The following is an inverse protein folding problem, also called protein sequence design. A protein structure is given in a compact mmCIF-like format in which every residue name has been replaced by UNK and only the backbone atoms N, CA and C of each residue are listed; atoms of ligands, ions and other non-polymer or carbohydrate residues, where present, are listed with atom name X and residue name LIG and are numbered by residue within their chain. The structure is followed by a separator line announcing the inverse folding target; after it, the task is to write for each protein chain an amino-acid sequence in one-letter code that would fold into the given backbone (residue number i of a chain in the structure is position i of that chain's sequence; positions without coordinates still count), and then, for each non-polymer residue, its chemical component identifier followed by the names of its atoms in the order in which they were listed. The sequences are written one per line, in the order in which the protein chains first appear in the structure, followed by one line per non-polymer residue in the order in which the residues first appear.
data_IF_893023415600
#
_entry.id   IF_893023415600
#
_cell.length_a   1.000
_cell.length_b   1.000
_cell.length_c   1.000
_cell.angle_alpha   90.00
_cell.angle_beta   90.00
_cell.angle_gamma   90.00
#
_symmetry.space_group_name_H-M   'P 1'
#
loop_
_entity.id
_entity.type
_entity.pdbx_description
1 polymer ?
#
# COMPACT_ATOMS: atom_id res chain seq x y z
N UNK A 1 6.08 23.10 -4.40
CA UNK A 1 4.66 22.17 -4.50
C UNK A 1 4.01 22.17 -3.56
N UNK A 2 3.97 22.72 -2.45
CA UNK A 2 3.30 22.36 -1.21
C UNK A 2 1.64 23.24 -1.48
N UNK A 3 1.87 23.83 -2.43
CA UNK A 3 0.87 24.66 -3.05
C UNK A 3 -0.35 24.35 -3.43
N UNK A 4 -0.30 23.31 -4.65
CA UNK A 4 -1.51 22.83 -4.72
C UNK A 4 -2.39 21.95 -4.26
N UNK A 5 -1.69 21.29 -3.28
CA UNK A 5 -2.27 20.45 -2.37
C UNK A 5 -3.73 20.89 -1.49
N UNK A 6 -3.28 22.38 -0.77
CA UNK A 6 -3.43 23.38 -0.13
C UNK A 6 -5.12 23.46 -1.11
N UNK A 7 -4.97 24.44 -2.35
CA UNK A 7 -6.00 24.53 -3.29
C UNK A 7 -7.55 23.65 -3.70
N UNK A 8 -6.88 22.15 -3.44
CA UNK A 8 -7.78 20.72 -3.32
C UNK A 8 -8.43 21.19 -2.08
N UNK A 9 -7.49 21.18 -1.08
CA UNK A 9 -8.01 20.97 0.54
C UNK A 9 -9.48 21.87 0.22
N UNK A 10 -8.87 23.72 0.23
CA UNK A 10 -9.75 24.35 -0.14
C UNK A 10 -11.15 24.24 -0.71
N UNK A 11 -11.48 22.98 -2.11
CA UNK A 11 -12.54 23.54 -2.58
C UNK A 11 -13.86 21.73 -1.87
N UNK A 12 -12.93 21.78 -1.04
CA UNK A 12 -13.82 20.71 -0.07
C UNK A 12 -14.06 21.84 1.17
N UNK A 13 -15.16 22.52 1.46
CA UNK A 13 -15.63 23.20 2.95
C UNK A 13 -16.34 22.26 3.71
N UNK A 14 -15.17 21.57 4.60
CA UNK A 14 -15.12 20.36 5.51
C UNK A 14 -15.15 21.01 6.39
N UNK A 15 -16.23 21.43 7.85
CA UNK A 15 -15.81 22.09 8.83
C UNK A 15 -14.93 21.22 9.32
N UNK A 16 -13.86 22.30 10.39
CA UNK A 16 -12.24 21.65 11.16
C UNK A 16 -13.37 20.53 12.06
N UNK A 17 -13.76 19.76 12.09
CA UNK A 17 -14.18 18.66 12.90
C UNK A 17 -13.15 17.75 12.97
N UNK A 18 -12.71 17.27 14.03
CA UNK A 18 -12.04 15.87 14.77
C UNK A 18 -11.82 14.58 13.81
N UNK A 19 -12.83 14.65 12.91
CA UNK A 19 -12.64 13.98 11.73
C UNK A 19 -11.98 13.81 11.21
N UNK A 20 -11.42 14.79 10.61
CA UNK A 20 -10.37 15.36 9.35
C UNK A 20 -9.26 15.02 10.17
N UNK A 21 -8.88 15.35 11.04
CA UNK A 21 -7.23 14.72 11.86
C UNK A 21 -7.30 13.56 11.80
N UNK A 22 -8.22 12.86 12.17
CA UNK A 22 -8.41 11.50 12.33
C UNK A 22 -8.53 10.89 11.41
N UNK A 23 -8.53 10.83 9.96
CA UNK A 23 -8.61 10.75 8.72
C UNK A 23 -7.09 11.16 8.44
N UNK A 24 -6.45 12.22 8.38
CA UNK A 24 -5.30 12.38 7.92
C UNK A 24 -4.23 11.51 8.83
N UNK A 25 -4.52 11.34 10.43
CA UNK A 25 -3.38 10.66 11.53
C UNK A 25 -3.73 8.86 10.78
N UNK A 26 -4.97 8.07 10.42
CA UNK A 26 -5.26 7.22 10.03
C UNK A 26 -4.34 6.85 8.71
N UNK A 27 -4.83 7.61 7.53
CA UNK A 27 -3.78 7.71 6.55
C UNK A 27 -2.12 7.63 6.28
N UNK A 28 -1.65 8.30 7.35
CA UNK A 28 -0.40 8.62 7.22
C UNK A 28 0.13 6.84 8.45
N UNK A 29 -0.77 6.09 9.25
CA UNK A 29 -0.50 4.90 9.43
C UNK A 29 -0.58 4.09 8.42
N UNK A 30 -1.56 3.86 7.64
CA UNK A 30 -1.84 3.15 6.62
C UNK A 30 -0.44 3.09 5.55
N UNK A 31 -0.23 4.36 5.13
CA UNK A 31 1.24 4.80 4.97
C UNK A 31 2.21 3.97 5.16
N UNK A 32 2.73 4.12 6.79
CA UNK A 32 3.84 3.31 7.13
C UNK A 32 4.07 1.63 6.97
N UNK A 33 2.36 1.37 7.57
CA UNK A 33 1.92 0.15 6.78
C UNK A 33 2.50 -0.46 5.61
N UNK A 34 2.21 0.55 4.80
CA UNK A 34 2.64 -0.04 3.56
C UNK A 34 4.17 0.13 3.36
N UNK A 35 4.52 1.03 3.75
CA UNK A 35 6.06 0.96 3.53
C UNK A 35 6.65 -0.19 4.47
N UNK A 36 6.43 -0.58 5.43
CA UNK A 36 6.22 -2.06 6.60
C UNK A 36 6.31 -3.11 5.30
N UNK A 37 5.35 -3.17 5.00
CA UNK A 37 5.08 -4.31 3.94
C UNK A 37 6.22 -4.23 2.40
N UNK A 38 6.55 -2.71 2.13
CA UNK A 38 7.17 -2.46 0.76
C UNK A 38 8.66 -3.20 0.96
N UNK A 39 9.27 -2.74 2.51
CA UNK A 39 10.62 -3.49 3.54
C UNK A 39 10.70 -4.65 3.35
N UNK A 40 9.27 -4.97 4.40
CA UNK A 40 8.87 -6.94 4.48
C UNK A 40 8.97 -7.69 3.37
N UNK A 41 8.45 -7.26 1.91
CA UNK A 41 8.41 -7.94 0.70
C UNK A 41 9.66 -7.82 -0.21
N UNK A 42 10.17 -6.64 -0.11
CA UNK A 42 11.40 -5.80 -1.06
C UNK A 42 12.92 -6.01 -0.36
N UNK A 43 13.22 -5.72 1.18
CA UNK A 43 14.14 -5.73 1.60
C UNK A 43 15.32 -6.51 1.66
N UNK A 44 16.65 -6.78 1.46
CA UNK A 44 17.58 -7.14 1.43
C UNK A 44 18.30 -8.19 2.48
N UNK A 45 17.60 -7.49 3.34
CA UNK A 45 18.12 -8.29 5.00
C UNK A 45 17.48 -9.55 5.20
N UNK A 46 17.77 -10.76 6.11
CA UNK A 46 18.08 -11.95 6.30
C UNK A 46 16.69 -12.04 6.60
N UNK A 47 15.64 -12.84 6.29
CA UNK A 47 14.29 -13.03 6.03
C UNK A 47 13.97 -13.06 7.70
N UNK A 48 14.22 -13.86 8.54
CA UNK A 48 14.37 -13.26 10.10
C UNK A 48 14.31 -11.87 10.58
N UNK A 49 15.32 -11.48 10.54
CA UNK A 49 15.20 -10.01 10.64
C UNK A 49 13.99 -9.35 10.25
N UNK A 50 13.80 -9.26 8.46
CA UNK A 50 12.51 -9.08 8.57
C UNK A 50 11.51 -9.35 8.90
N UNK A 51 11.29 -10.85 9.43
CA UNK A 51 10.06 -10.76 9.94
C UNK A 51 9.99 -10.28 11.26
N UNK A 52 10.83 -9.97 12.23
CA UNK A 52 11.03 -9.19 13.38
C UNK A 52 10.88 -7.55 13.02
N UNK A 53 11.21 -7.75 12.10
CA UNK A 53 10.39 -6.10 11.88
C UNK A 53 9.45 -5.67 11.51
N UNK A 54 8.82 -6.50 10.65
CA UNK A 54 7.29 -6.31 10.72
C UNK A 54 6.21 -6.81 11.80
N UNK A 55 6.96 -7.68 12.35
CA UNK A 55 5.82 -7.96 13.62
C UNK A 55 6.17 -6.79 14.69
N UNK A 56 7.30 -6.54 15.21
CA UNK A 56 7.58 -5.17 16.16
C UNK A 56 6.76 -4.00 15.27
N UNK A 57 7.22 -3.36 14.07
CA UNK A 57 6.30 -2.73 12.89
C UNK A 57 4.78 -2.57 12.97
N UNK A 58 4.12 -3.50 12.63
CA UNK A 58 2.58 -3.97 12.97
C UNK A 58 2.18 -3.50 14.49
N UNK A 59 2.78 -4.19 15.69
CA UNK A 59 2.44 -3.69 16.85
C UNK A 59 2.72 -2.33 16.85
N UNK A 60 3.85 -2.01 17.20
CA UNK A 60 3.73 -0.15 16.73
C UNK A 60 2.65 0.45 16.25
N UNK A 61 2.25 -0.04 15.02
CA UNK A 61 1.44 0.47 14.68
C UNK A 61 0.11 0.60 14.92
N UNK A 62 -0.60 -0.55 14.86
CA UNK A 62 -1.45 -1.00 15.82
C UNK A 62 -1.84 -0.44 16.84
N UNK A 63 -0.72 -0.23 17.94
CA UNK A 63 -0.82 0.35 19.24
C UNK A 63 -1.40 1.98 19.05
N UNK A 64 0.06 2.72 17.52
CA UNK A 64 -0.43 3.94 17.69
C UNK A 64 -1.39 4.09 17.21
N UNK A 65 -2.46 3.74 16.70
CA UNK A 65 -4.03 3.43 16.39
C UNK A 65 -4.74 3.08 17.46
N UNK A 66 -4.69 2.81 18.03
CA UNK A 66 -5.27 2.33 19.29
C UNK A 66 -5.48 3.43 20.42
N UNK A 67 -4.53 4.13 20.15
CA UNK A 67 -4.03 5.53 21.15
C UNK A 67 -4.75 6.62 20.24
N UNK A 68 -4.60 6.45 19.34
CA UNK A 68 -5.02 7.83 18.26
C UNK A 68 -6.28 7.93 17.98
N UNK A 69 -7.03 6.67 18.23
CA UNK A 69 -8.53 6.95 17.54
C UNK A 69 -9.59 6.20 18.64
N UNK A 70 -8.61 5.57 20.26
CA UNK A 70 -9.67 5.52 21.08
C UNK A 70 -9.90 3.64 21.48
N UNK A 71 -10.43 3.75 22.49
CA UNK A 71 -9.99 2.68 23.05
C UNK A 71 -11.00 1.20 22.86
N UNK A 72 -11.55 1.71 22.35
CA UNK A 72 -13.24 1.15 21.91
C UNK A 72 -12.87 0.44 20.45
N UNK A 73 -11.77 0.26 19.63
CA UNK A 73 -11.92 -0.42 18.47
C UNK A 73 -10.28 -0.92 18.59
N UNK A 74 -9.67 -0.89 19.35
CA UNK A 74 -8.50 -1.68 19.70
C UNK A 74 -8.22 -2.88 18.90
N UNK A 75 -8.93 -3.73 19.42
CA UNK A 75 -9.07 -5.51 18.74
C UNK A 75 -9.03 -5.23 17.38
N UNK A 76 -10.23 -4.30 16.73
CA UNK A 76 -10.48 -4.17 15.23
C UNK A 76 -8.92 -3.63 14.60
N UNK A 77 -8.73 -2.39 15.14
CA UNK A 77 -7.58 -1.74 14.20
C UNK A 77 -6.70 -2.63 14.23
N UNK A 78 -6.08 -3.14 15.00
CA UNK A 78 -4.71 -4.03 15.26
C UNK A 78 -5.34 -5.76 14.05
N UNK A 79 -6.54 -5.68 14.45
CA UNK A 79 -6.96 -6.64 12.98
C UNK A 79 -6.91 -6.34 11.58
N UNK A 80 -7.13 -4.76 11.03
CA UNK A 80 -7.24 -4.12 10.19
C UNK A 80 -5.52 -3.90 9.39
N UNK A 81 -4.70 -3.25 10.77
CA UNK A 81 -3.10 -3.16 10.24
C UNK A 81 -2.57 -4.40 9.78
N UNK A 82 -2.80 -5.50 10.56
CA UNK A 82 -2.42 -7.18 10.22
C UNK A 82 -2.42 -7.65 9.22
N UNK A 83 -4.00 -7.38 8.78
CA UNK A 83 -4.31 -8.01 7.19
C UNK A 83 -3.77 -7.19 6.10
N UNK A 84 -4.05 -5.82 6.69
CA UNK A 84 -3.08 -4.66 5.66
C UNK A 84 -1.87 -5.33 4.97
N UNK A 85 -1.33 -5.35 6.13
CA UNK A 85 0.65 -5.47 6.37
C UNK A 85 0.80 -7.05 5.65
N UNK A 86 -0.15 -8.02 6.07
CA UNK A 86 -0.35 -9.38 5.37
C UNK A 86 -0.63 -9.15 3.61
N UNK A 87 -1.40 -8.62 3.39
CA UNK A 87 -1.97 -8.46 1.93
C UNK A 87 -0.92 -8.40 1.27
N UNK A 88 0.08 -6.51 1.30
CA UNK A 88 1.01 -6.14 0.78
C UNK A 88 2.24 -6.87 0.69
N UNK A 89 2.37 -7.62 2.29
CA UNK A 89 3.51 -8.68 1.95
C UNK A 89 3.45 -9.80 0.78
N UNK A 90 2.25 -10.30 0.89
CA UNK A 90 1.98 -11.48 -0.20
C UNK A 90 1.80 -10.86 -1.23
N UNK A 91 1.72 -9.89 -1.65
CA UNK A 91 1.46 -9.85 -3.10
C UNK A 91 2.58 -9.15 -3.64
N UNK A 92 3.37 -8.44 -2.72
CA UNK A 92 5.01 -8.20 -3.23
C UNK A 92 6.30 -9.30 -2.70
N UNK A 93 5.61 -10.10 -1.74
CA UNK A 93 6.27 -11.51 -2.17
C UNK A 93 6.17 -12.48 -3.68
N UNK A 94 5.35 -12.30 -3.74
CA UNK A 94 4.78 -12.72 -4.97
C UNK A 94 5.61 -11.93 -6.38
N UNK A 95 5.56 -10.97 -6.64
CA UNK A 95 6.10 -10.13 -7.23
C UNK A 95 8.02 -10.16 -6.95
N UNK A 96 8.09 -10.61 -5.53
CA UNK A 96 9.84 -10.86 -5.77
C UNK A 96 10.10 -12.54 -6.69
N UNK A 97 9.11 -13.34 -6.27
CA UNK A 97 9.05 -14.50 -6.88
C UNK A 97 9.10 -14.61 -8.27
N UNK A 98 8.81 -13.43 -8.85
CA UNK A 98 8.52 -12.91 -10.30
C UNK A 98 10.56 -12.18 -10.54
N UNK A 99 11.26 -12.16 -9.79
CA UNK A 99 12.55 -11.81 -9.80
C UNK A 99 12.36 -10.50 -9.97
N UNK A 100 12.16 -9.66 -9.43
CA UNK A 100 11.87 -8.20 -9.05
C UNK A 100 12.82 -8.29 -7.77
N UNK A 101 14.01 -7.42 -8.00
CA UNK A 101 14.73 -6.71 -6.39
C UNK A 101 14.62 -5.45 -6.91
N UNK A 102 14.66 -4.58 -5.74
CA UNK A 102 15.32 -3.57 -5.68
C UNK A 102 16.62 -3.58 -5.59
N UNK A 103 17.70 -2.78 -6.62
CA UNK A 103 19.19 -2.79 -6.71
C UNK A 103 19.36 -1.15 -6.65
N UNK A 104 20.02 -0.85 -6.04
CA UNK A 104 21.12 0.44 -6.46
C UNK A 104 21.55 0.34 -7.88
N UNK A 105 20.96 1.59 -8.32
CA UNK A 105 21.14 1.83 -9.75
C UNK A 105 22.94 2.34 -9.91
N UNK A 106 23.64 0.94 -10.08
CA UNK A 106 25.26 1.18 -10.20
C UNK A 106 25.00 1.62 -11.68
N UNK A 107 26.21 2.86 -12.03
CA UNK A 107 26.08 3.98 -13.20
C UNK A 107 25.96 3.51 -14.29
N UNK A 108 26.02 2.28 -15.05
CA UNK A 108 26.30 2.08 -15.90
C UNK A 108 25.18 1.18 -16.99
N UNK A 109 23.79 0.78 -16.55
CA UNK A 109 22.78 0.72 -17.42
C UNK A 109 21.91 1.85 -18.05
N UNK A 110 22.68 1.97 -19.12
CA UNK A 110 22.39 2.46 -20.37
C UNK A 110 21.12 2.28 -21.46
N UNK A 111 21.19 0.97 -21.28
CA UNK A 111 20.32 0.11 -22.17
C UNK A 111 19.00 -0.66 -21.45
N UNK A 112 17.94 0.20 -20.63
CA UNK A 112 16.92 0.13 -19.97
C UNK A 112 16.42 -0.68 -20.76
N UNK A 113 15.90 -1.44 -21.95
CA UNK A 113 14.84 -2.95 -22.63
C UNK A 113 13.30 -1.90 -22.05
N UNK A 114 12.44 -1.73 -22.86
CA UNK A 114 11.40 -1.45 -22.65
C UNK A 114 10.69 -2.16 -21.62
N UNK A 115 10.30 -1.67 -20.55
CA UNK A 115 9.41 -2.65 -19.02
C UNK A 115 8.14 -3.15 -19.54
N UNK A 116 7.96 -3.60 -20.62
CA UNK A 116 6.49 -4.12 -21.51
C UNK A 116 6.18 -5.38 -20.15
N UNK A 117 5.13 -4.80 -19.63
CA UNK A 117 4.16 -5.35 -18.43
C UNK A 117 3.92 -6.35 -18.98
N UNK A 118 4.13 -7.75 -18.72
CA UNK A 118 3.87 -9.08 -19.85
C UNK A 118 2.79 -9.44 -19.22
N UNK A 119 1.60 -9.85 -20.21
CA UNK A 119 0.29 -10.37 -19.74
C UNK A 119 0.58 -11.86 -18.68
N UNK A 120 1.53 -12.38 -18.08
CA UNK A 120 2.28 -13.05 -17.69
C UNK A 120 2.20 -12.66 -16.15
N UNK A 121 2.49 -10.83 -15.84
CA UNK A 121 2.59 -10.50 -14.56
C UNK A 121 1.15 -10.03 -14.40
N UNK A 122 0.92 -9.88 -15.14
CA UNK A 122 -1.21 -9.38 -14.91
C UNK A 122 -1.63 -10.45 -14.57
N UNK A 123 -1.63 -11.57 -15.35
CA UNK A 123 -2.25 -13.09 -15.00
C UNK A 123 -1.74 -13.89 -13.35
N UNK A 124 -0.32 -12.84 -13.24
CA UNK A 124 -0.20 -13.36 -11.92
C UNK A 124 -0.64 -12.71 -10.75
N UNK A 125 -0.63 -11.25 -11.37
CA UNK A 125 -1.10 -10.22 -10.20
C UNK A 125 -2.44 -10.64 -9.69
N UNK A 126 -3.95 -10.65 -10.90
CA UNK A 126 -4.69 -10.97 -10.85
C UNK A 126 -4.98 -12.57 -10.17
N UNK A 127 -4.52 -13.40 -10.25
CA UNK A 127 -4.03 -14.48 -9.90
C UNK A 127 -3.89 -14.90 -7.73
N UNK A 128 -2.92 -13.92 -7.89
CA UNK A 128 -2.55 -13.39 -6.10
C UNK A 128 -3.75 -12.36 -5.68
N UNK A 129 -3.89 -11.72 -6.22
CA UNK A 129 -5.67 -11.40 -6.11
C UNK A 129 -6.80 -12.75 -5.41
N UNK A 130 -6.66 -12.74 -6.89
CA UNK A 130 -7.88 -14.50 -6.42
C UNK A 130 -7.10 -15.23 -5.25
N UNK A 131 -6.25 -15.57 -5.30
CA UNK A 131 -6.14 -16.36 -4.23
C UNK A 131 -6.41 -15.58 -2.42
N UNK A 132 -5.89 -14.55 -2.64
CA UNK A 132 -5.84 -13.62 -1.11
C UNK A 132 -7.33 -13.30 -1.08
N UNK A 133 -7.72 -13.32 -1.80
CA UNK A 133 -9.75 -13.21 -1.22
C UNK A 133 -10.34 -14.31 -1.27
N UNK A 134 -9.99 -15.84 -1.92
CA UNK A 134 -10.26 -16.92 -2.08
C UNK A 134 -9.71 -17.46 -0.34
N UNK A 135 -8.78 -17.22 -0.07
CA UNK A 135 -8.16 -17.19 1.62
C UNK A 135 -9.34 -16.54 2.58
N UNK A 136 -9.34 -15.28 2.32
CA UNK A 136 -10.74 -14.49 2.66
C UNK A 136 -11.45 -15.04 3.24
N UNK A 137 -12.32 -15.38 2.10
CA UNK A 137 -13.36 -16.60 2.14
C UNK A 137 -13.12 -17.63 2.92
N UNK A 138 -12.11 -18.16 2.75
CA UNK A 138 -11.27 -19.71 3.94
C UNK A 138 -11.64 -19.10 5.08
N UNK A 139 -11.20 -18.04 5.38
CA UNK A 139 -10.97 -17.25 7.22
C UNK A 139 -12.26 -17.16 7.51
N UNK A 140 -12.85 -16.57 6.91
CA UNK A 140 -14.23 -15.97 6.87
C UNK A 140 -15.29 -17.12 7.87
N UNK A 141 -15.57 -18.33 7.32
CA UNK A 141 -16.24 -19.41 8.88
C UNK A 141 -15.51 -19.78 9.82
N UNK A 142 -14.19 -19.33 10.36
CA UNK A 142 -13.74 -19.48 11.59
C UNK A 142 -13.40 -18.09 12.19
N UNK A 143 -13.91 -17.09 11.77
CA UNK A 143 -13.86 -15.81 12.77
C UNK A 143 -15.54 -15.14 12.59
N UNK A 144 -15.90 -15.01 13.80
CA UNK A 144 -17.27 -14.79 14.06
C UNK A 144 -17.86 -13.16 13.30
N UNK A 145 -18.71 -13.30 12.95
CA UNK A 145 -19.46 -11.74 12.10
C UNK A 145 -18.63 -12.03 10.14
N UNK A 146 -19.21 -12.35 9.55
CA UNK A 146 -18.55 -12.42 7.88
C UNK A 146 -18.50 -11.56 7.61
N UNK A 147 -19.70 -10.43 7.67
CA UNK A 147 -20.09 -9.60 6.93
C UNK A 147 -18.73 -8.34 7.37
N UNK A 148 -18.51 -8.36 8.90
CA UNK A 148 -17.51 -7.16 9.10
C UNK A 148 -16.32 -7.72 8.81
N UNK A 149 -15.76 -9.19 8.58
CA UNK A 149 -14.99 -9.47 8.40
C UNK A 149 -14.20 -9.35 6.74
N UNK A 150 -15.29 -9.24 6.13
CA UNK A 150 -15.34 -9.28 4.51
C UNK A 150 -15.14 -8.27 4.71
N UNK A 151 -15.72 -6.63 5.02
CA UNK A 151 -15.80 -5.28 5.42
C UNK A 151 -14.08 -5.14 5.20
N UNK A 152 -13.42 -5.39 6.65
CA UNK A 152 -12.23 -5.04 7.05
C UNK A 152 -10.92 -5.79 6.12
N UNK A 153 -11.29 -6.55 5.20
CA UNK A 153 -10.65 -7.26 4.54
C UNK A 153 -10.78 -6.55 2.68
N UNK A 154 -11.78 -6.17 2.93
CA UNK A 154 -12.09 -5.40 1.38
C UNK A 154 -11.28 -3.76 1.44
N UNK A 155 -11.28 -2.85 3.04
CA UNK A 155 -10.83 -2.04 3.45
C UNK A 155 -8.90 -2.12 3.21
N UNK A 156 -8.63 -3.23 3.63
CA UNK A 156 -7.04 -3.57 3.72
C UNK A 156 -6.66 -3.78 2.38
N UNK A 157 -7.85 -4.65 1.87
CA UNK A 157 -7.42 -4.69 -0.04
C UNK A 157 -7.27 -3.44 -0.62
N UNK A 158 -8.12 -2.43 -0.38
CA UNK A 158 -7.92 -0.89 -0.82
C UNK A 158 -6.67 -0.39 -0.95
N UNK A 159 -5.78 -0.07 0.36
CA UNK A 159 -4.68 0.58 1.10
C UNK A 159 -3.80 -0.47 0.34
N UNK A 160 -4.15 -1.43 0.34
CA UNK A 160 -2.81 -2.92 -0.19
C UNK A 160 -2.97 -2.42 -1.39
N UNK A 161 -4.07 -2.33 -2.16
CA UNK A 161 -3.52 -2.17 -3.67
C UNK A 161 -3.29 -0.56 -4.02
N UNK A 162 -3.68 0.27 -3.50
CA UNK A 162 -2.98 1.88 -3.54
C UNK A 162 -1.33 1.91 -3.09
N UNK A 163 -1.04 1.19 -2.11
CA UNK A 163 0.11 0.45 -1.54
C UNK A 163 1.25 0.27 -3.20
N UNK A 164 0.61 -0.75 -3.37
CA UNK A 164 1.41 -1.30 -4.29
C UNK A 164 1.67 -0.50 -6.15
N UNK A 165 -0.07 -0.28 -6.29
CA UNK A 165 0.37 0.91 -7.56
C UNK A 165 0.80 2.24 -6.61
N UNK A 166 1.27 2.78 -6.05
CA UNK A 166 2.02 3.73 -5.48
C UNK A 166 3.51 3.29 -6.17
N UNK A 167 4.08 2.44 -5.99
CA UNK A 167 5.62 1.67 -6.10
C UNK A 167 6.14 1.47 -7.48
N UNK A 168 5.10 1.32 -8.58
CA UNK A 168 5.35 1.30 -9.55
C UNK A 168 5.85 2.88 -10.47
N UNK A 169 5.32 3.73 -10.32
CA UNK A 169 5.05 4.94 -10.86
C UNK A 169 6.59 5.49 -10.03
N UNK A 170 6.90 5.24 -8.27
CA UNK A 170 7.75 6.23 -8.14
C UNK A 170 9.11 5.44 -8.27
N UNK A 171 8.71 4.08 -8.86
CA UNK A 171 10.48 3.47 -9.07
C UNK A 171 10.90 3.30 -10.36
N UNK A 172 9.35 3.67 -11.22
CA UNK A 172 9.78 3.34 -12.71
C UNK A 172 10.89 4.51 -13.19
N UNK A 173 11.45 3.70 -14.74
CA UNK A 173 12.34 4.14 -15.21
C UNK A 173 12.15 5.60 -15.77
N UNK A 174 10.36 6.32 -16.38
CA UNK A 174 10.39 7.44 -16.81
C UNK A 174 9.95 8.57 -15.64
N UNK A 175 9.94 9.67 -16.11
CA UNK A 175 9.40 11.27 -15.18
C UNK A 175 8.25 10.79 -14.45
N UNK A 176 8.95 10.55 -13.39
CA UNK A 176 8.05 10.13 -12.10
C UNK A 176 6.51 11.39 -11.61
N UNK A 177 6.50 12.45 -12.47
CA UNK A 177 5.30 13.14 -11.17
C UNK A 177 4.14 12.74 -12.16
N UNK A 178 4.12 12.63 -13.47
CA UNK A 178 2.58 12.49 -14.02
C UNK A 178 2.00 11.26 -13.75
N UNK A 179 2.85 9.84 -13.64
CA UNK A 179 2.05 8.79 -13.16
C UNK A 179 1.87 8.43 -11.61
N UNK A 180 2.71 9.80 -10.56
CA UNK A 180 2.05 9.26 -9.60
C UNK A 180 0.94 10.75 -8.94
N UNK A 181 0.64 11.28 -9.63
CA UNK A 181 -0.36 12.53 -9.55
C UNK A 181 -1.83 11.23 -10.20
N UNK A 182 -1.36 10.94 -10.89
CA UNK A 182 -2.53 10.06 -11.35
C UNK A 182 -2.46 9.17 -10.43
N UNK A 183 -1.98 8.27 -9.42
CA UNK A 183 -2.39 7.46 -8.73
C UNK A 183 -2.56 8.06 -7.65
N UNK A 184 -2.88 9.30 -7.08
CA UNK A 184 -3.03 10.12 -5.99
C UNK A 184 -4.64 10.36 -6.44
N UNK A 185 -5.23 10.66 -7.68
CA UNK A 185 -6.28 11.01 -8.07
C UNK A 185 -7.04 9.72 -8.25
N UNK A 186 -6.67 8.40 -8.32
CA UNK A 186 -7.51 7.23 -8.66
C UNK A 186 -7.55 6.49 -7.40
N UNK A 187 -6.57 7.07 -5.99
CA UNK A 187 -6.83 7.14 -4.86
C UNK A 187 -7.67 7.12 -3.87
N UNK A 188 -7.74 8.64 -4.48
CA UNK A 188 -8.80 9.69 -4.10
C UNK A 188 -10.62 9.24 -4.52
N UNK A 189 -10.75 8.78 -5.56
CA UNK A 189 -11.78 8.21 -6.54
C UNK A 189 -12.11 6.96 -6.40
N UNK A 190 -11.23 5.89 -5.59
CA UNK A 190 -11.19 4.60 -5.06
C UNK A 190 -12.30 5.26 -3.54
N UNK A 191 -11.75 6.54 -2.88
CA UNK A 191 -12.17 5.91 -1.41
C UNK A 191 -13.46 6.99 -1.36
N UNK A 192 -13.64 7.53 -2.40
CA UNK A 192 -15.03 8.30 -2.84
C UNK A 192 -16.11 7.08 -2.98
N UNK A 193 -15.64 6.15 -3.88
CA UNK A 193 -16.61 5.18 -4.31
C UNK A 193 -16.94 3.94 -3.03
N UNK A 194 -15.70 4.19 -2.41
CA UNK A 194 -15.79 3.11 -1.17
C UNK A 194 -17.06 3.89 -0.27
N UNK A 195 -16.95 5.22 0.05
CA UNK A 195 -18.00 5.59 0.83
C UNK A 195 -19.04 5.99 0.39
N UNK A 196 -19.65 5.25 -0.70
CA UNK A 196 -21.22 5.28 -1.36
C UNK A 196 -21.85 3.98 -0.85
N UNK A 197 -20.42 3.25 -0.19
CA UNK A 197 -21.33 2.23 0.05
C UNK A 197 -22.19 2.04 1.19
N UNK A 198 -23.55 1.44 1.06
CA UNK A 198 -24.36 1.52 1.97
C UNK A 198 -24.09 1.30 3.18
N UNK A 199 -22.84 1.00 4.02
CA UNK A 199 -22.34 0.78 5.52
C UNK A 199 -21.55 1.96 6.02
N UNK A 200 -20.81 2.73 4.67
CA UNK A 200 -20.57 3.89 5.10
C UNK A 200 -20.72 5.28 4.33
N UNK A 201 -22.20 5.02 4.21
CA UNK A 201 -22.88 6.42 3.09
C UNK A 201 -22.59 7.21 4.61
N UNK A 202 -22.22 8.64 4.28
CA UNK A 202 -21.83 9.68 5.03
C UNK A 202 -20.18 9.96 5.55
N UNK A 203 -19.96 9.28 4.77
CA UNK A 203 -18.01 9.39 5.68
C UNK A 203 -17.15 9.32 4.60
N UNK A 204 -17.88 9.90 3.45
CA UNK A 204 -17.09 10.66 2.44
C UNK A 204 -15.92 11.19 2.22
N UNK A 205 -16.09 11.92 3.10
CA UNK A 205 -14.36 13.24 3.36
C UNK A 205 -13.86 12.42 4.04
N UNK A 206 -14.27 11.37 4.92
CA UNK A 206 -13.08 10.60 5.68
C UNK A 206 -12.27 9.96 4.89
N UNK A 207 -12.83 8.89 4.41
CA UNK A 207 -12.64 7.64 3.60
C UNK A 207 -11.54 8.40 2.02
N UNK A 208 -12.09 9.45 1.40
CA UNK A 208 -11.55 9.87 0.36
C UNK A 208 -10.31 10.88 1.01
N UNK A 209 -10.47 11.35 2.31
CA UNK A 209 -8.82 11.92 3.04
C UNK A 209 -7.88 10.88 3.11
N UNK A 210 -8.41 9.94 3.74
CA UNK A 210 -7.25 8.47 4.21
C UNK A 210 -7.03 8.19 3.26
N UNK A 211 -7.59 7.76 1.99
CA UNK A 211 -6.60 7.03 0.46
C UNK A 211 -6.03 8.51 0.29
N UNK A 212 -6.56 9.42 0.04
CA UNK A 212 -5.46 10.43 -0.43
C UNK A 212 -4.52 10.84 0.19
N UNK A 213 -4.48 10.68 1.34
CA UNK A 213 -3.00 11.65 2.26
C UNK A 213 -2.31 9.83 2.54
N UNK A 214 -2.97 8.65 2.41
CA UNK A 214 -2.09 7.41 2.53
C UNK A 214 -1.38 7.29 0.94
N UNK A 215 -1.76 7.66 -0.39
CA UNK A 215 -1.25 7.92 -1.25
C UNK A 215 0.04 8.63 -1.31
N UNK A 216 -0.58 10.18 -0.64
CA UNK A 216 0.71 11.04 -1.22
C UNK A 216 1.89 10.82 -0.06
N UNK A 217 1.53 10.77 0.74
CA UNK A 217 2.66 10.35 1.94
C UNK A 217 3.44 9.26 1.32
N UNK A 218 3.06 7.58 0.50
CA UNK A 218 3.83 7.01 0.18
C UNK A 218 4.64 7.48 -0.73
N UNK A 219 4.25 8.17 -1.73
CA UNK A 219 4.97 8.64 -3.16
C UNK A 219 5.82 9.93 -3.03
N UNK A 220 5.49 10.64 -1.46
CA UNK A 220 6.34 11.47 -1.03
C UNK A 220 7.93 10.50 -0.86
N UNK A 221 7.74 9.36 -0.02
CA UNK A 221 8.47 8.70 0.90
C UNK A 221 9.30 7.85 -0.34
N UNK A 222 8.41 7.42 -1.04
CA UNK A 222 8.60 6.62 -2.17
C UNK A 222 9.88 7.41 -3.34
N UNK A 223 9.58 9.04 -3.70
CA UNK A 223 10.61 9.86 -4.78
C UNK A 223 11.74 10.40 -3.42
N UNK A 224 11.60 10.25 -2.12
CA UNK A 224 12.87 10.39 -1.51
C UNK A 224 14.11 9.27 -1.64
N UNK A 225 13.21 8.05 -1.44
CA UNK A 225 14.22 6.73 -1.83
C UNK A 225 14.62 6.93 -2.99
N UNK A 226 14.10 7.09 -4.56
CA UNK A 226 14.40 7.20 -5.24
C UNK A 226 15.74 8.29 -5.55
N UNK A 227 15.32 9.39 -5.23
CA UNK A 227 16.59 10.18 -4.49
C UNK A 227 17.99 10.02 -4.76
N UNK A 228 17.54 9.19 -2.90
CA UNK A 228 18.62 8.47 -2.47
C UNK A 228 19.20 7.43 -3.81
N UNK A 229 19.02 7.50 -5.09
CA UNK A 229 19.78 6.43 -5.64
C UNK A 229 19.19 4.63 -6.11
N UNK A 230 17.98 5.01 -5.59
CA UNK A 230 17.25 3.53 -5.36
C UNK A 230 16.63 2.96 -6.27
N UNK A 231 16.12 2.09 -7.46
CA UNK A 231 15.48 1.83 -8.22
C UNK A 231 15.02 0.46 -8.46
N UNK A 232 14.45 -0.18 -9.30
CA UNK A 232 13.40 -1.46 -9.64
C UNK A 232 14.25 -1.84 -10.91
N UNK A 233 15.00 -2.97 -10.24
CA UNK A 233 16.07 -3.73 -11.52
C UNK A 233 15.49 -4.46 -11.76
N UNK A 234 14.92 -5.27 -12.96
CA UNK A 234 14.89 -6.37 -12.95
C UNK A 234 15.74 -7.77 -13.32
N UNK A 235 16.29 -8.54 -12.51
CA UNK A 235 17.36 -9.18 -12.35
C UNK A 235 17.20 -10.05 -14.06
N UNK A 236 18.24 -10.33 -14.45
CA UNK A 236 18.70 -10.96 -15.73
C UNK A 236 17.89 -12.71 -15.17
N UNK A 237 17.36 -13.22 -15.91
CA UNK A 237 17.62 -14.54 -15.99
C UNK A 237 18.65 -15.39 -15.45
N UNK A 238 19.19 -15.73 -14.02
CA UNK A 238 20.23 -16.73 -13.61
C UNK A 238 19.95 -17.72 -14.49
N UNK A 239 21.36 -18.31 -15.55
CA UNK A 239 21.28 -19.42 -16.21
C UNK A 239 21.12 -20.23 -14.82
N UNK A 240 20.33 -21.44 -15.35
CA UNK A 240 20.68 -22.54 -14.07
C UNK A 240 22.32 -23.12 -15.11
N UNK A 241 23.04 -22.70 -14.01
CA UNK A 241 24.81 -23.42 -14.30
C UNK A 241 24.29 -24.81 -13.33
N UNK A 242 24.72 -25.85 -14.31
CA UNK A 242 24.55 -26.81 -14.05
C UNK A 242 25.48 -27.70 -12.88
N UNK A 243 24.59 -28.16 -12.04
CA UNK A 243 25.18 -29.21 -10.96
C UNK A 243 24.40 -30.20 -11.39
#
# INVERSE_FOLDING_TARGET
MGLAAGCWAAWFRIPPNVDLVIAVFVGIVFSQTSLLGIWGGLGTNPWWSRLIGVVVGVGSLGLLLAVGVGERASEENYFIVSVATALIIGVLLVVRCFRVRICVATVDQAAAHRMQFTIRQLLVLTFAVACLVSLGKWLAPHLMNVTELLLLTLIGLVFATVGVLSVWPALGARHPVLPSLIVIVVAAGVGFGFAQSPPMSGMAGFWTTVTSVEALVLVASLVVVRSCGYRLVRLPPGHPTER
#
